data_IF_025388859874
#
_entry.id   IF_025388859874
#
_cell.length_a   1.000
_cell.length_b   1.000
_cell.length_c   1.000
_cell.angle_alpha   90.00
_cell.angle_beta   90.00
_cell.angle_gamma   90.00
#
_symmetry.space_group_name_H-M   'P 1'
#
loop_
_entity.id
_entity.type
_entity.pdbx_description
1 polymer ?
#
# COMPACT_ATOMS: atom_id res chain seq x y z
N UNK A 1 6.72 14.31 3.80
CA UNK A 1 6.31 12.77 4.10
C UNK A 1 5.63 12.87 5.22
N UNK A 2 6.01 12.52 6.52
CA UNK A 2 5.00 12.46 8.12
C UNK A 2 3.90 13.01 8.03
N UNK A 3 4.18 13.98 7.73
CA UNK A 3 3.27 15.22 8.33
C UNK A 3 2.14 15.66 7.08
N UNK A 4 2.27 14.65 5.68
CA UNK A 4 1.46 15.08 4.78
C UNK A 4 0.62 13.64 5.25
N UNK A 5 0.69 12.80 5.28
CA UNK A 5 0.36 11.41 6.18
C UNK A 5 -0.45 11.61 7.32
N UNK A 6 -0.51 12.10 8.12
CA UNK A 6 -0.99 12.98 9.02
C UNK A 6 -1.79 13.64 8.62
N UNK A 7 -1.91 14.73 7.42
CA UNK A 7 -2.57 15.65 7.14
C UNK A 7 -3.79 14.65 6.23
N UNK A 8 -3.51 13.92 5.65
CA UNK A 8 -4.30 13.21 4.92
C UNK A 8 -5.40 11.98 5.44
N UNK A 9 -4.53 11.68 6.31
CA UNK A 9 -5.35 10.88 7.41
C UNK A 9 -6.59 11.63 8.05
N UNK A 10 -6.27 12.84 8.72
CA UNK A 10 -6.97 14.08 9.31
C UNK A 10 -8.29 14.33 8.65
N UNK A 11 -8.25 14.70 7.32
CA UNK A 11 -9.04 14.94 5.94
C UNK A 11 -9.50 13.64 5.76
N UNK A 12 -9.18 12.43 5.29
CA UNK A 12 -9.99 11.35 5.36
C UNK A 12 -10.48 11.09 6.74
N UNK A 13 -10.59 10.90 8.13
CA UNK A 13 -11.21 11.15 8.97
C UNK A 13 -12.49 12.50 9.11
N UNK A 14 -12.55 13.71 8.72
CA UNK A 14 -13.30 14.82 8.51
C UNK A 14 -14.15 14.69 7.94
N UNK A 15 -14.33 14.14 6.42
CA UNK A 15 -14.70 14.24 5.16
C UNK A 15 -14.63 12.89 4.50
N UNK A 16 -15.04 11.61 4.48
CA UNK A 16 -14.48 10.33 4.45
C UNK A 16 -15.26 10.25 2.92
N UNK A 17 -16.16 10.73 2.64
CA UNK A 17 -17.02 10.48 1.46
C UNK A 17 -15.99 11.16 0.09
N UNK A 18 -15.08 12.09 0.30
CA UNK A 18 -14.62 12.73 -0.56
C UNK A 18 -13.05 12.09 -0.33
N UNK A 19 -12.58 11.98 0.81
CA UNK A 19 -11.18 11.51 1.28
C UNK A 19 -10.68 10.27 1.36
N UNK A 20 -11.67 9.27 1.08
CA UNK A 20 -11.32 8.12 1.10
C UNK A 20 -10.30 7.63 0.47
N UNK A 21 -9.87 7.93 -1.14
CA UNK A 21 -8.77 7.58 -1.45
C UNK A 21 -7.01 7.64 -0.40
N UNK A 22 -7.30 8.88 0.41
CA UNK A 22 -6.11 8.76 1.40
C UNK A 22 -6.05 7.91 2.20
N UNK A 23 -7.09 6.99 1.92
CA UNK A 23 -6.58 5.77 3.23
C UNK A 23 -5.13 5.05 2.73
N UNK A 24 -5.55 4.55 1.31
CA UNK A 24 -4.21 3.98 0.31
C UNK A 24 -2.95 4.64 0.41
N UNK A 25 -2.94 5.68 1.04
CA UNK A 25 -1.58 6.47 0.99
C UNK A 25 -0.98 7.23 2.23
N UNK A 26 -2.03 7.53 3.32
CA UNK A 26 -1.90 7.97 4.90
C UNK A 26 -1.10 7.21 5.51
N UNK A 27 -1.14 5.62 5.29
CA UNK A 27 -0.39 4.70 6.31
C UNK A 27 0.87 4.75 5.70
N UNK A 28 1.16 5.10 4.16
CA UNK A 28 2.32 4.34 3.71
C UNK A 28 3.24 6.02 3.96
N UNK A 29 2.80 7.28 4.24
CA UNK A 29 3.53 8.25 4.54
C UNK A 29 3.68 8.34 5.98
N UNK A 30 2.81 7.98 6.70
CA UNK A 30 3.02 7.74 8.22
C UNK A 30 4.63 6.90 8.33
N UNK A 31 4.41 5.85 7.61
CA UNK A 31 5.24 5.00 8.35
C UNK A 31 6.81 4.41 7.80
N UNK A 32 6.60 5.01 6.52
CA UNK A 32 8.03 4.82 5.61
C UNK A 32 8.63 5.63 6.20
N UNK A 33 8.75 7.15 6.68
CA UNK A 33 9.61 7.81 6.95
C UNK A 33 9.85 7.26 9.08
N UNK A 34 8.76 6.50 9.63
CA UNK A 34 9.44 5.86 10.63
C UNK A 34 10.50 5.01 10.68
N UNK A 35 9.78 4.26 9.47
CA UNK A 35 11.28 2.94 9.10
C UNK A 35 12.25 3.61 8.61
N UNK A 36 12.21 4.68 8.38
CA UNK A 36 13.52 5.56 7.62
C UNK A 36 14.70 5.80 8.90
N UNK A 37 13.75 6.59 9.81
CA UNK A 37 14.19 7.36 11.18
C UNK A 37 14.90 6.00 12.02
N UNK A 38 14.11 4.47 12.28
CA UNK A 38 14.21 3.68 12.79
C UNK A 38 15.49 3.11 12.25
N UNK A 39 15.96 3.26 10.98
CA UNK A 39 17.10 2.60 10.12
C UNK A 39 16.59 0.91 9.77
N UNK A 40 15.31 1.23 9.49
CA UNK A 40 14.28 -0.37 9.34
C UNK A 40 14.53 0.19 7.18
N UNK A 41 14.60 -0.86 6.65
CA UNK A 41 14.29 -1.00 4.90
C UNK A 41 13.04 -0.28 4.82
N UNK A 42 12.57 0.88 3.89
CA UNK A 42 11.89 1.47 3.58
C UNK A 42 11.91 1.50 2.14
N UNK A 43 11.02 2.17 1.13
CA UNK A 43 10.68 2.48 -0.41
C UNK A 43 11.49 3.69 -0.20
N UNK A 44 11.22 4.91 0.46
CA UNK A 44 12.14 6.29 0.27
C UNK A 44 13.64 5.95 0.78
N UNK A 45 14.55 4.62 1.31
CA UNK A 45 15.61 4.41 1.37
C UNK A 45 16.02 4.12 0.08
N UNK A 46 15.46 3.09 -0.90
CA UNK A 46 15.83 2.41 -1.93
C UNK A 46 15.28 3.09 -3.28
N UNK A 47 14.66 4.52 -3.21
CA UNK A 47 14.26 5.24 -4.24
C UNK A 47 15.39 6.41 -3.72
N UNK A 48 15.88 6.54 -2.83
CA UNK A 48 16.87 7.55 -2.76
C UNK A 48 18.35 7.04 -2.65
N UNK A 49 19.10 5.65 -3.21
CA UNK A 49 20.23 4.77 -4.12
C UNK A 49 19.73 4.62 -5.26
N UNK A 50 18.61 4.80 -5.99
CA UNK A 50 18.38 5.26 -7.20
C UNK A 50 17.40 3.56 -7.28
N UNK A 51 17.19 2.69 -6.79
CA UNK A 51 16.97 1.04 -6.62
C UNK A 51 15.32 1.35 -6.51
N UNK A 52 14.88 1.30 -8.07
CA UNK A 52 13.42 1.43 -8.29
C UNK A 52 12.75 0.04 -8.36
N UNK A 53 13.26 -1.03 -8.46
CA UNK A 53 13.18 -2.65 -8.46
C UNK A 53 12.03 -2.66 -7.45
N UNK A 54 11.80 -2.24 -5.85
CA UNK A 54 11.31 -2.74 -4.46
C UNK A 54 9.90 -2.54 -5.24
N UNK A 55 9.76 -0.95 -5.66
CA UNK A 55 8.50 0.09 -6.01
C UNK A 55 8.05 -0.59 -7.09
N UNK A 56 8.39 -1.22 -8.21
CA UNK A 56 8.05 -1.65 -9.41
C UNK A 56 7.27 -3.00 -9.05
N UNK A 57 8.37 -3.99 -8.46
CA UNK A 57 7.48 -5.62 -7.97
C UNK A 57 6.60 -5.03 -7.13
N UNK A 58 6.49 -4.44 -6.03
CA UNK A 58 5.37 -4.78 -5.52
C UNK A 58 4.06 -4.20 -6.18
N UNK A 59 4.26 -2.61 -6.82
CA UNK A 59 3.39 -2.31 -7.90
C UNK A 59 2.60 -3.57 -8.79
N UNK A 60 3.41 -4.15 -9.60
CA UNK A 60 3.25 -5.25 -10.54
C UNK A 60 2.70 -6.62 -10.07
N UNK A 61 3.06 -7.20 -8.89
CA UNK A 61 2.51 -8.01 -8.40
C UNK A 61 1.66 -8.08 -7.59
N UNK A 62 1.10 -6.86 -6.76
CA UNK A 62 -0.34 -6.67 -6.67
C UNK A 62 -0.99 -6.09 -7.40
N UNK A 63 -1.09 -5.92 -8.40
CA UNK A 63 -2.50 -5.48 -9.20
C UNK A 63 -2.38 -6.75 -10.06
N UNK A 64 -1.03 -8.15 -10.53
CA UNK A 64 -1.50 -8.99 -10.43
C UNK A 64 -2.19 -9.94 -9.88
N UNK A 65 -2.09 -9.65 -8.62
CA UNK A 65 -3.28 -10.21 -7.27
C UNK A 65 -4.16 -9.65 -7.57
N UNK A 66 -4.37 -8.79 -7.53
CA UNK A 66 -5.58 -7.60 -7.46
C UNK A 66 -6.69 -7.73 -8.59
N UNK A 67 -5.79 -8.13 -9.91
CA UNK A 67 -6.51 -9.14 -11.07
C UNK A 67 -7.05 -10.17 -11.15
N UNK A 68 -6.25 -11.13 -10.39
CA UNK A 68 -6.37 -12.78 -10.10
C UNK A 68 -7.56 -12.68 -8.55
N UNK A 69 -7.80 -11.68 -8.12
CA UNK A 69 -8.77 -11.65 -7.23
C UNK A 69 -10.13 -11.23 -7.70
N UNK A 70 -10.05 -10.04 -8.35
CA UNK A 70 -11.34 -9.61 -8.66
C UNK A 70 -11.79 -10.67 -10.38
N UNK A 71 -11.01 -11.62 -11.05
CA UNK A 71 -11.40 -12.38 -11.05
C UNK A 71 -12.09 -13.86 -10.62
N UNK A 72 -11.74 -14.15 -9.76
CA UNK A 72 -11.99 -15.11 -8.93
C UNK A 72 -13.81 -14.82 -7.90
N UNK A 73 -14.08 -13.32 -7.37
CA UNK A 73 -14.76 -12.74 -6.98
C UNK A 73 -15.66 -13.04 -7.99
N UNK A 74 -15.60 -12.26 -9.33
CA UNK A 74 -16.62 -12.42 -10.27
C UNK A 74 -17.61 -14.11 -10.52
N UNK A 75 -16.41 -14.67 -10.44
CA UNK A 75 -17.14 -16.27 -10.63
C UNK A 75 -17.49 -16.81 -9.11
N UNK A 76 -17.58 -16.18 -8.07
CA UNK A 76 -17.58 -16.86 -6.72
C UNK A 76 -19.43 -16.48 -6.15
N UNK A 77 -20.08 -17.27 -5.81
CA UNK A 77 -20.76 -17.10 -4.84
C UNK A 77 -21.15 -17.00 -3.59
N UNK A 78 -21.17 -16.15 -2.54
CA UNK A 78 -21.34 -15.27 -2.57
C UNK A 78 -19.92 -14.62 -3.15
N UNK A 79 -20.20 -12.94 -3.68
CA UNK A 79 -19.24 -12.10 -4.20
C UNK A 79 -19.38 -10.95 -3.23
N UNK A 80 -18.11 -10.23 -3.79
CA UNK A 80 -18.16 -8.99 -3.12
C UNK A 80 -18.73 -7.81 -4.24
N UNK A 81 -19.38 -6.99 -3.90
CA UNK A 81 -20.16 -6.08 -4.80
C UNK A 81 -19.20 -4.66 -4.14
N UNK A 82 -18.53 -3.76 -4.82
CA UNK A 82 -18.02 -2.66 -4.51
C UNK A 82 -19.04 -1.45 -4.99
N UNK A 83 -19.23 -0.59 -3.76
CA UNK A 83 -20.12 0.36 -3.95
C UNK A 83 -19.16 1.54 -3.92
N UNK A 84 -18.43 2.23 -4.84
CA UNK A 84 -17.48 3.17 -4.81
C UNK A 84 -18.31 4.75 -5.14
N UNK A 85 -18.20 5.71 -4.10
CA UNK A 85 -18.84 6.89 -4.53
C UNK A 85 -17.89 7.26 -5.98
N UNK A 86 -19.20 8.43 -6.68
CA UNK A 86 -18.68 8.98 -8.14
C UNK A 86 -17.39 8.43 -8.85
N UNK A 87 -17.14 7.44 -8.78
CA UNK A 87 -16.59 6.18 -9.68
C UNK A 87 -17.11 4.83 -10.09
N UNK A 88 -18.08 4.50 -10.26
CA UNK A 88 -18.73 3.45 -10.46
C UNK A 88 -18.97 2.94 -12.33
N UNK A 89 -18.22 4.07 -12.59
CA UNK A 89 -17.96 3.71 -14.06
C UNK A 89 -16.61 2.81 -14.69
N UNK A 90 -16.95 2.38 -15.92
CA UNK A 90 -15.81 1.61 -16.90
C UNK A 90 -15.08 -0.03 -15.20
N UNK A 91 -16.51 -0.37 -15.46
CA UNK A 91 -16.16 -1.42 -14.39
C UNK A 91 -15.09 -2.39 -15.21
N UNK A 92 -14.28 -3.52 -14.74
CA UNK A 92 -13.27 -5.14 -15.01
C UNK A 92 -13.97 -5.53 -13.66
N UNK A 93 -14.53 -6.41 -14.32
CA UNK A 93 -15.11 -7.80 -13.53
C UNK A 93 -16.21 -6.38 -12.53
N UNK A 94 -16.44 -6.93 -11.02
CA UNK A 94 -17.39 -6.31 -10.26
C UNK A 94 -16.65 -4.75 -9.76
N UNK A 95 -15.38 -4.21 -9.87
CA UNK A 95 -14.20 -3.32 -9.71
C UNK A 95 -14.31 -2.30 -10.75
N UNK A 96 -14.32 -0.66 -10.43
CA UNK A 96 -14.30 0.25 -11.29
C UNK A 96 -12.61 0.13 -11.34
N UNK A 97 -12.36 0.26 -12.76
CA UNK A 97 -10.52 0.33 -12.94
C UNK A 97 -10.31 1.37 -12.48
N UNK A 98 -11.17 2.63 -12.01
CA UNK A 98 -10.22 3.37 -10.95
C UNK A 98 -9.67 2.86 -9.19
N UNK A 99 -10.63 1.66 -9.39
CA UNK A 99 -10.27 1.22 -8.01
C UNK A 99 -9.15 0.03 -8.24
N UNK A 100 -8.94 -0.18 -9.41
CA UNK A 100 -7.37 -0.77 -8.91
C UNK A 100 -6.27 -0.48 -9.60
N UNK A 101 -5.97 0.82 -9.46
CA UNK A 101 -5.18 2.11 -9.07
C UNK A 101 -4.78 1.88 -7.43
N UNK A 102 -5.99 1.72 -6.30
CA UNK A 102 -5.40 1.68 -5.43
C UNK A 102 -4.67 0.41 -4.42
N UNK A 103 -4.58 -0.42 -5.84
CA UNK A 103 -3.33 -1.69 -5.26
C UNK A 103 -2.08 -1.58 -5.26
N UNK A 104 -2.01 -0.18 -5.64
CA UNK A 104 -0.59 0.39 -6.03
C UNK A 104 -0.54 0.60 -4.46
N UNK A 105 -0.52 1.84 -4.32
CA UNK A 105 -0.05 2.13 -2.82
C UNK A 105 -0.60 1.80 -1.78
N UNK A 106 -1.54 0.59 -1.66
CA UNK A 106 -1.52 -0.40 -1.06
C UNK A 106 -0.47 -1.60 -0.55
N UNK A 107 0.29 -1.80 -2.22
CA UNK A 107 1.47 -2.38 -1.79
C UNK A 107 2.30 -2.30 -0.45
N UNK A 108 2.41 -0.70 -1.52
CA UNK A 108 3.37 0.53 -0.26
C UNK A 108 3.15 0.45 1.06
N UNK A 109 2.02 0.58 1.17
CA UNK A 109 1.38 -0.02 2.79
C UNK A 109 1.97 -0.71 3.97
N UNK A 110 1.53 -2.24 2.96
CA UNK A 110 1.94 -3.25 3.32
C UNK A 110 3.14 -3.44 3.70
N UNK A 111 4.26 -3.07 2.62
CA UNK A 111 5.62 -2.95 2.56
C UNK A 111 6.35 -2.47 3.73
N UNK A 112 5.56 -1.50 4.43
CA UNK A 112 6.27 -0.22 5.20
C UNK A 112 5.79 -0.59 6.61
N UNK A 113 4.70 -1.65 6.87
CA UNK A 113 4.03 -2.33 7.83
C UNK A 113 4.86 -3.34 8.46
N UNK A 114 4.36 -4.13 6.95
CA UNK A 114 6.16 -5.30 7.67
C UNK A 114 7.37 -4.86 8.08
N UNK A 115 7.62 -4.10 7.51
CA UNK A 115 9.26 -3.51 7.57
C UNK A 115 9.32 -2.83 8.78
N UNK A 116 8.10 -2.19 9.46
CA UNK A 116 7.92 -1.78 11.03
C UNK A 116 7.78 -2.53 11.76
N UNK A 117 7.07 -4.03 11.88
CA UNK A 117 6.88 -4.67 12.31
C UNK A 117 8.30 -5.73 12.76
N UNK A 118 8.77 -6.34 11.74
CA UNK A 118 10.03 -7.41 11.42
C UNK A 118 11.19 -6.06 12.26
N UNK A 119 10.96 -4.78 12.11
CA UNK A 119 12.47 -4.04 12.85
C UNK A 119 11.87 -3.93 14.01
N UNK A 120 10.49 -3.78 14.92
CA UNK A 120 10.36 -3.74 16.12
C UNK A 120 10.35 -5.06 16.54
N UNK A 121 10.43 -6.26 16.14
CA UNK A 121 10.46 -8.01 16.21
C UNK A 121 12.01 -8.38 16.22
N UNK A 122 12.23 -7.61 16.01
CA UNK A 122 14.56 -7.65 15.51
C UNK A 122 14.15 -9.21 15.01
N UNK A 123 12.96 -9.22 13.84
CA UNK A 123 13.33 -10.02 12.75
C UNK A 123 14.43 -9.93 11.51
N UNK A 124 14.89 -11.03 11.23
CA UNK A 124 15.46 -10.71 9.76
C UNK A 124 14.79 -10.18 8.85
N UNK A 125 15.07 -9.17 8.34
CA UNK A 125 14.54 -8.87 6.82
C UNK A 125 14.61 -9.86 5.82
N UNK A 126 13.97 -10.30 5.13
CA UNK A 126 14.08 -11.01 3.83
C UNK A 126 15.08 -10.35 2.67
N UNK A 127 14.35 -9.30 2.96
CA UNK A 127 15.42 -8.04 1.48
C UNK A 127 16.77 -7.87 2.00
N UNK A 128 17.14 -8.66 3.23
CA UNK A 128 19.11 -7.73 3.72
C UNK A 128 19.28 -9.12 4.39
N UNK A 129 19.48 -10.61 3.94
CA UNK A 129 19.88 -11.75 4.74
C UNK A 129 21.38 -11.61 5.89
N UNK A 130 22.19 -10.30 5.35
CA UNK A 130 22.96 -10.26 5.59
C UNK A 130 23.34 -8.94 6.93
N UNK A 131 22.60 -8.10 7.25
CA UNK A 131 22.36 -7.25 7.83
C UNK A 131 22.36 -7.69 9.19
N UNK A 132 23.07 -7.18 10.35
CA UNK A 132 23.51 -7.95 11.72
C UNK A 132 22.08 -7.29 12.72
N UNK A 133 21.72 -8.22 13.20
CA UNK A 133 20.45 -7.67 14.23
C UNK A 133 21.66 -6.92 15.50
N UNK A 134 21.39 -6.01 15.66
CA UNK A 134 21.69 -5.24 16.97
C UNK A 134 21.03 -5.61 17.92
#
# INVERSE_FOLDING_TARGET
MFILGWSMLGLLIYRPRYFFPFVWMSVHFILDPINTWLGHDSLLSHTNRGDWRPVFSLAVGCLICGFFWEMWNFYSYPKWIYQVPFVGFLKIFEMPLLGYGGYIPFSFEIYAVYHLITGIFNMRSVTDPFKPVL
#
